data_IF_815692477186
#
_entry.id   IF_815692477186
#
_cell.length_a   1.000
_cell.length_b   1.000
_cell.length_c   1.000
_cell.angle_alpha   90.00
_cell.angle_beta   90.00
_cell.angle_gamma   90.00
#
_symmetry.space_group_name_H-M   'P 1'
#
loop_
_entity.id
_entity.type
_entity.pdbx_description
1 polymer ?
#
# COMPACT_ATOMS: atom_id res chain seq x y z
N UNK A 1 -11.27 5.15 0.05
CA UNK A 1 -10.56 3.72 -0.26
C UNK A 1 -11.81 3.13 0.06
N UNK A 2 -11.53 1.58 -0.85
CA UNK A 2 -12.68 0.88 -0.87
C UNK A 2 -12.04 -0.10 1.15
N UNK A 3 -13.54 -0.44 1.63
CA UNK A 3 -13.21 -0.68 3.15
C UNK A 3 -12.72 -2.37 2.99
N UNK A 4 -12.98 -2.93 1.88
CA UNK A 4 -11.61 -4.16 2.21
C UNK A 4 -10.71 -4.14 2.21
N UNK A 5 -9.90 -3.10 1.88
CA UNK A 5 -8.62 -2.97 1.50
C UNK A 5 -7.70 -3.03 2.90
N UNK A 6 -8.31 -2.35 4.44
CA UNK A 6 -7.87 -2.62 5.63
C UNK A 6 -7.49 -4.04 5.71
N UNK A 7 -8.50 -4.55 5.87
CA UNK A 7 -8.18 -5.86 6.30
C UNK A 7 -7.83 -6.53 4.96
N UNK A 8 -7.42 -6.56 4.34
CA UNK A 8 -6.94 -6.90 3.08
C UNK A 8 -5.06 -6.87 3.23
N UNK A 9 -4.62 -5.74 3.61
CA UNK A 9 -3.54 -5.42 4.70
C UNK A 9 -2.91 -6.14 5.72
N UNK A 10 -3.84 -6.48 6.13
CA UNK A 10 -2.99 -7.26 7.54
C UNK A 10 -3.81 -8.83 7.20
N UNK A 11 -4.00 -9.50 6.78
CA UNK A 11 -3.94 -10.97 6.30
C UNK A 11 -2.34 -11.47 5.92
N UNK A 12 -1.97 -12.07 6.53
CA UNK A 12 -1.13 -13.21 6.63
C UNK A 12 -0.94 -13.93 5.46
N UNK A 13 -0.46 -14.14 3.95
CA UNK A 13 -0.55 -14.93 3.08
C UNK A 13 0.95 -16.02 3.18
N UNK A 14 0.59 -17.29 2.17
CA UNK A 14 1.18 -18.38 2.28
C UNK A 14 1.18 -19.23 3.27
N UNK A 15 0.21 -18.79 4.64
CA UNK A 15 -0.19 -20.02 5.49
C UNK A 15 -0.28 -21.23 4.82
N UNK A 16 -1.36 -22.39 5.60
CA UNK A 16 -1.53 -23.44 5.52
C UNK A 16 -2.87 -23.16 5.39
N UNK A 17 -3.86 -23.50 4.52
CA UNK A 17 -5.09 -23.61 4.59
C UNK A 17 -5.88 -24.97 5.73
N UNK A 18 -6.46 -24.62 6.58
CA UNK A 18 -6.64 -25.27 7.79
C UNK A 18 -7.52 -26.63 7.28
N UNK A 19 -8.52 -26.00 6.36
CA UNK A 19 -9.56 -27.10 5.86
C UNK A 19 -9.25 -27.87 4.97
N UNK A 20 -8.21 -27.37 4.44
CA UNK A 20 -7.83 -28.46 3.31
C UNK A 20 -5.95 -29.02 3.42
N UNK A 21 -5.56 -29.32 4.74
CA UNK A 21 -4.34 -29.31 5.19
C UNK A 21 -3.41 -30.57 4.65
N UNK A 22 -4.48 -31.40 4.33
CA UNK A 22 -4.28 -32.75 3.59
C UNK A 22 -3.81 -32.86 2.31
N UNK A 23 -4.08 -31.45 1.73
CA UNK A 23 -4.09 -32.19 0.45
C UNK A 23 -3.11 -30.87 -0.10
N UNK A 24 -2.54 -31.68 -1.27
CA UNK A 24 -1.77 -30.79 -1.90
C UNK A 24 -2.78 -29.06 -2.33
N UNK A 25 -1.43 -27.94 -2.84
CA UNK A 25 -2.05 -26.81 -2.84
C UNK A 25 -2.88 -26.26 -2.11
N UNK A 26 -2.61 -26.72 -0.98
CA UNK A 26 -3.34 -25.70 -0.11
C UNK A 26 -2.85 -24.49 0.81
N UNK A 27 -1.72 -23.70 0.08
CA UNK A 27 -1.17 -22.68 0.49
C UNK A 27 -2.65 -21.12 -0.27
N UNK A 28 -2.27 -20.45 1.17
CA UNK A 28 -3.41 -19.57 1.35
C UNK A 28 -3.15 -18.32 0.39
N UNK A 29 -2.86 -18.59 -0.77
CA UNK A 29 -2.48 -17.28 -1.74
C UNK A 29 -3.12 -16.61 -2.78
N UNK A 30 -4.67 -16.46 -2.33
CA UNK A 30 -5.68 -16.11 -3.36
C UNK A 30 -6.35 -14.99 -1.78
N UNK A 31 -6.59 -13.91 -2.14
CA UNK A 31 -7.87 -12.92 -1.30
C UNK A 31 -9.51 -13.33 -2.17
N UNK A 32 -10.23 -13.11 -1.61
CA UNK A 32 -11.49 -13.18 -2.32
C UNK A 32 -12.10 -11.35 -1.36
N UNK A 33 -12.44 -10.37 -2.04
CA UNK A 33 -12.89 -9.59 -1.92
C UNK A 33 -13.98 -9.43 -1.31
N UNK A 34 -15.04 -10.11 -2.22
CA UNK A 34 -16.52 -10.03 -1.20
C UNK A 34 -16.45 -10.95 -0.03
N UNK A 35 -15.74 -11.84 0.13
CA UNK A 35 -15.92 -12.78 1.84
C UNK A 35 -14.78 -11.99 2.77
N UNK A 36 -13.89 -11.09 2.41
CA UNK A 36 -12.57 -10.57 3.48
C UNK A 36 -11.81 -12.30 3.44
N UNK A 37 -11.76 -13.46 2.73
CA UNK A 37 -11.16 -14.26 3.12
C UNK A 37 -9.93 -14.86 2.36
N UNK A 38 -8.86 -15.24 2.83
CA UNK A 38 -7.73 -16.12 2.30
C UNK A 38 -7.79 -17.38 2.01
N UNK A 39 -8.25 -17.16 0.70
CA UNK A 39 -8.01 -18.55 0.10
C UNK A 39 -6.59 -19.65 -0.73
N UNK A 40 -7.09 -21.17 -0.36
CA UNK A 40 -5.86 -22.05 -1.15
C UNK A 40 -6.68 -22.05 -2.31
N UNK A 41 -6.37 -23.01 -3.07
CA UNK A 41 -6.89 -22.94 -4.68
C UNK A 41 -8.00 -24.61 -4.59
N UNK A 42 -8.00 -25.02 -3.31
CA UNK A 42 -9.28 -25.89 -3.07
C UNK A 42 -10.68 -25.21 -2.46
N UNK A 43 -10.16 -23.91 -1.90
CA UNK A 43 -11.43 -23.08 -1.18
C UNK A 43 -11.71 -22.48 -2.29
N UNK A 44 -11.34 -22.53 -3.99
CA UNK A 44 -11.61 -21.37 -5.11
C UNK A 44 -12.29 -22.52 -5.83
N UNK A 45 -12.18 -23.79 -5.50
CA UNK A 45 -13.02 -24.87 -6.50
C UNK A 45 -14.38 -25.26 -5.96
N UNK A 46 -14.56 -24.63 -4.41
CA UNK A 46 -16.01 -25.05 -4.34
C UNK A 46 -16.33 -23.78 -4.55
N UNK A 47 -18.22 -23.89 -5.12
CA UNK A 47 -18.65 -23.31 -5.66
C UNK A 47 -19.16 -22.09 -5.10
N UNK A 48 -18.54 -22.02 -3.56
CA UNK A 48 -18.47 -21.02 -2.84
C UNK A 48 -17.95 -19.25 -3.62
N UNK A 49 -17.47 -19.40 -4.27
CA UNK A 49 -16.27 -18.37 -4.75
C UNK A 49 -15.98 -18.06 -6.84
N UNK A 50 -17.17 -19.00 -6.92
CA UNK A 50 -17.27 -18.63 -8.95
C UNK A 50 -17.41 -17.67 -9.05
N UNK A 51 -18.06 -16.89 -8.39
CA UNK A 51 -18.49 -15.22 -9.12
C UNK A 51 -18.22 -14.12 -8.43
N UNK A 52 -17.46 -14.78 -7.15
CA UNK A 52 -16.51 -13.62 -6.29
C UNK A 52 -15.31 -12.91 -7.15
N UNK A 53 -15.14 -12.00 -6.59
CA UNK A 53 -14.26 -10.90 -6.83
C UNK A 53 -12.43 -11.33 -6.08
N UNK A 54 -11.53 -11.96 -6.93
CA UNK A 54 -10.04 -12.69 -6.40
C UNK A 54 -9.23 -12.14 -6.92
N UNK A 55 -8.43 -11.79 -5.86
CA UNK A 55 -6.96 -11.82 -6.15
C UNK A 55 -5.98 -12.82 -5.89
N UNK A 56 -5.11 -13.22 -7.07
CA UNK A 56 -3.79 -13.50 -6.40
C UNK A 56 -2.85 -13.20 -6.01
N UNK A 57 -2.24 -13.56 -4.85
CA UNK A 57 -1.28 -13.17 -3.98
C UNK A 57 0.01 -13.77 -4.65
N UNK A 58 1.48 -13.25 -4.64
CA UNK A 58 2.88 -13.46 -5.51
C UNK A 58 3.95 -13.35 -4.06
N UNK A 59 4.84 -13.14 -4.39
CA UNK A 59 6.19 -13.09 -3.15
C UNK A 59 7.34 -12.35 -4.02
N UNK A 60 7.44 -11.04 -3.87
CA UNK A 60 8.28 -10.23 -4.65
C UNK A 60 9.77 -9.61 -3.20
N UNK A 61 10.62 -10.31 -3.08
CA UNK A 61 11.71 -9.77 -1.68
C UNK A 61 10.93 -10.08 -0.79
N UNK A 62 10.56 -11.40 -0.31
CA UNK A 62 9.83 -11.20 0.64
C UNK A 62 8.28 -10.94 1.33
N UNK A 63 8.03 -10.32 0.37
CA UNK A 63 6.78 -9.54 0.43
C UNK A 63 5.87 -9.94 -0.61
N UNK A 64 4.25 -9.94 0.19
CA UNK A 64 3.48 -9.93 -0.83
C UNK A 64 2.59 -8.88 -1.75
N UNK A 65 2.65 -9.42 -2.71
CA UNK A 65 2.00 -8.59 -4.20
C UNK A 65 1.07 -8.79 -4.70
N UNK A 66 0.55 -7.72 -5.67
CA UNK A 66 -0.41 -8.28 -6.61
C UNK A 66 0.17 -7.94 -7.79
N UNK A 67 -0.46 -8.59 -8.72
CA UNK A 67 -0.67 -8.15 -10.12
C UNK A 67 -1.14 -6.81 -10.29
N UNK A 68 -0.26 -5.60 -11.12
CA UNK A 68 -0.87 -4.24 -11.14
C UNK A 68 -2.18 -4.39 -11.73
N UNK A 69 -2.38 -5.24 -12.96
CA UNK A 69 -3.57 -5.06 -13.88
C UNK A 69 -4.95 -5.49 -13.17
N UNK A 70 -4.34 -6.51 -11.76
CA UNK A 70 -5.56 -6.95 -11.11
C UNK A 70 -5.50 -6.03 -10.11
N UNK A 71 -4.98 -5.44 -9.27
CA UNK A 71 -5.31 -4.41 -8.73
C UNK A 71 -5.60 -3.34 -8.89
N UNK A 72 -5.75 -2.69 -10.28
CA UNK A 72 -6.03 -1.32 -10.77
C UNK A 72 -7.82 -1.46 -11.63
N UNK A 73 -8.14 -2.70 -11.50
CA UNK A 73 -10.04 -2.54 -11.18
C UNK A 73 -10.18 -2.40 -9.95
N UNK A 74 -9.46 -2.10 -8.67
CA UNK A 74 -10.61 -2.13 -7.85
C UNK A 74 -9.63 -0.84 -7.08
N UNK A 75 -8.41 0.14 -7.19
CA UNK A 75 -8.07 0.88 -7.03
C UNK A 75 -7.41 1.86 -7.82
N UNK A 76 -7.04 3.13 -7.69
CA UNK A 76 -6.54 3.75 -8.17
C UNK A 76 -4.81 3.80 -7.65
N UNK A 77 -3.64 2.77 -8.91
CA UNK A 77 -2.14 2.74 -8.69
C UNK A 77 -1.67 3.57 -9.07
N UNK A 78 -2.13 4.56 -9.71
CA UNK A 78 -1.37 5.89 -10.63
C UNK A 78 0.00 6.04 -9.88
N UNK A 79 -0.47 6.30 -8.82
CA UNK A 79 1.03 7.04 -8.03
C UNK A 79 1.32 6.03 -6.89
N UNK A 80 1.09 4.79 -6.89
CA UNK A 80 1.83 3.83 -6.39
C UNK A 80 3.10 3.04 -7.51
N UNK A 81 4.22 3.18 -6.92
CA UNK A 81 5.33 2.49 -7.91
C UNK A 81 5.17 1.26 -8.33
N UNK A 82 5.07 0.67 -9.25
CA UNK A 82 5.40 -0.69 -9.82
C UNK A 82 6.90 -1.14 -9.54
N UNK A 83 7.01 -2.69 -9.14
CA UNK A 83 7.93 -3.39 -9.66
C UNK A 83 7.82 -4.33 -10.43
N UNK A 84 8.52 -4.48 -10.94
CA UNK A 84 8.98 -6.07 -12.09
C UNK A 84 9.59 -7.13 -11.83
N UNK A 85 8.36 -7.81 -11.32
CA UNK A 85 8.51 -9.53 -10.82
C UNK A 85 8.41 -10.19 -12.09
N UNK A 86 9.63 -11.29 -12.42
CA UNK A 86 9.01 -12.47 -13.51
C UNK A 86 8.53 -11.95 -14.31
N UNK A 87 8.93 -10.71 -15.20
CA UNK A 87 8.67 -10.02 -16.75
C UNK A 87 7.19 -9.14 -15.98
N UNK A 88 6.27 -9.62 -15.30
CA UNK A 88 5.00 -8.82 -14.73
C UNK A 88 4.81 -7.54 -14.04
N UNK A 89 4.29 -7.11 -14.08
CA UNK A 89 4.12 -5.88 -13.34
C UNK A 89 3.79 -5.88 -12.11
N UNK A 90 4.11 -5.61 -10.67
CA UNK A 90 3.17 -5.96 -9.81
C UNK A 90 3.56 -4.64 -8.55
N UNK A 91 2.14 -4.88 -7.57
CA UNK A 91 2.18 -3.60 -6.64
C UNK A 91 2.41 -4.54 -5.49
N UNK A 92 3.55 -3.48 -4.63
CA UNK A 92 3.73 -3.84 -3.20
C UNK A 92 2.65 -3.92 -2.36
N UNK A 93 2.27 -4.80 -1.61
CA UNK A 93 1.47 -4.30 -0.24
C UNK A 93 1.60 -3.97 0.65
N UNK A 94 2.60 -4.23 1.05
CA UNK A 94 3.89 -3.41 2.47
C UNK A 94 5.53 -2.96 1.93
N UNK A 95 5.63 -2.17 2.41
CA UNK A 95 7.13 -1.28 1.69
C UNK A 95 8.36 -2.59 1.67
N UNK A 96 8.61 -2.69 0.50
CA UNK A 96 10.17 -4.04 0.64
C UNK A 96 10.90 -3.70 1.23
N UNK A 97 11.68 -4.92 1.54
CA UNK A 97 13.11 -4.65 2.59
C UNK A 97 13.96 -3.85 2.24
N UNK A 98 14.30 -3.63 0.43
CA UNK A 98 15.71 -3.50 -0.18
C UNK A 98 15.47 -2.52 -0.75
N UNK A 99 15.97 -1.01 -0.26
CA UNK A 99 15.81 0.21 -1.03
C UNK A 99 15.78 1.61 0.22
N UNK A 100 17.19 1.61 0.67
CA UNK A 100 17.21 2.94 1.17
C UNK A 100 17.45 3.33 2.54
N UNK A 101 17.80 2.93 3.68
CA UNK A 101 18.99 2.95 4.29
C UNK A 101 20.51 3.79 4.23
N UNK A 102 20.29 4.06 2.78
CA UNK A 102 21.72 4.82 2.40
C UNK A 102 21.59 6.77 2.29
N UNK A 103 22.23 6.89 3.13
CA UNK A 103 22.49 8.11 3.05
C UNK A 103 21.58 8.84 2.27
N UNK A 104 20.39 9.19 2.99
CA UNK A 104 19.12 10.42 2.52
C UNK A 104 19.70 11.73 2.39
N UNK A 105 20.21 11.93 0.62
CA UNK A 105 20.67 13.62 0.81
C UNK A 105 19.46 14.40 0.93
N UNK A 106 19.73 15.96 1.78
CA UNK A 106 18.39 16.59 1.66
C UNK A 106 17.49 16.81 0.41
N UNK A 107 16.57 16.78 0.16
CA UNK A 107 15.93 16.76 -1.28
C UNK A 107 16.04 14.99 -2.20
N UNK A 108 15.94 13.68 -1.52
CA UNK A 108 15.51 12.92 -1.88
C UNK A 108 14.55 12.46 -2.66
N UNK A 109 14.14 12.07 -3.48
CA UNK A 109 12.87 11.75 -3.67
C UNK A 109 11.95 10.50 -2.87
N UNK A 110 11.57 10.73 -2.20
CA UNK A 110 10.71 9.46 -0.69
C UNK A 110 9.43 9.46 -1.19
N UNK A 111 9.07 8.36 -0.63
CA UNK A 111 7.50 8.09 -0.39
C UNK A 111 7.29 8.94 0.61
N UNK A 112 6.06 9.08 0.47
CA UNK A 112 5.18 10.61 1.29
C UNK A 112 5.23 10.11 2.75
N UNK A 113 4.97 8.56 2.85
CA UNK A 113 4.31 7.75 4.01
C UNK A 113 5.60 7.59 4.35
N UNK A 114 6.20 6.50 4.29
CA UNK A 114 7.46 5.67 4.85
C UNK A 114 9.13 6.34 4.63
N UNK A 115 8.95 7.12 3.35
CA UNK A 115 10.07 7.75 2.93
C UNK A 115 11.19 7.46 2.79
N UNK A 116 10.81 6.05 1.98
CA UNK A 116 11.67 4.83 1.36
C UNK A 116 11.64 5.59 0.15
N UNK A 117 13.11 5.64 -0.64
CA UNK A 117 13.47 6.46 -2.22
C UNK A 117 12.35 5.15 -3.22
N UNK A 118 11.96 6.29 -4.23
CA UNK A 118 11.23 6.20 -5.35
C UNK A 118 12.15 6.10 -6.39
N UNK A 119 11.82 5.34 -7.45
CA UNK A 119 13.07 4.89 -8.61
C UNK A 119 11.66 6.30 -9.76
N UNK A 120 10.74 6.74 -9.64
CA UNK A 120 10.58 8.01 -10.54
C UNK A 120 9.64 8.83 -9.79
N UNK A 121 10.16 9.76 -8.67
CA UNK A 121 9.72 10.53 -8.09
C UNK A 121 8.52 11.59 -8.82
N UNK A 122 8.82 12.21 -10.13
CA UNK A 122 7.76 12.91 -10.79
C UNK A 122 6.53 11.98 -11.38
N UNK A 123 6.01 11.09 -11.08
CA UNK A 123 5.49 9.62 -11.75
C UNK A 123 4.72 9.14 -9.92
N UNK A 124 5.37 8.99 -9.04
CA UNK A 124 5.09 7.86 -8.11
C UNK A 124 5.27 9.23 -6.58
N UNK A 125 4.78 8.61 -5.95
CA UNK A 125 4.50 9.50 -4.65
C UNK A 125 4.02 8.02 -2.81
N UNK A 126 4.53 6.67 -3.74
CA UNK A 126 4.16 5.74 -2.56
C UNK A 126 4.93 4.69 -3.16
N UNK A 127 5.12 3.88 -2.13
CA UNK A 127 6.15 2.59 -2.39
C UNK A 127 5.43 1.34 -2.88
N UNK A 128 4.07 1.77 -1.87
CA UNK A 128 3.53 0.28 -1.79
C UNK A 128 1.64 0.83 -1.41
N UNK A 129 1.08 -0.05 -1.71
CA UNK A 129 -0.74 -0.01 -1.42
C UNK A 129 -0.75 0.63 0.15
N UNK A 130 0.04 -0.13 1.51
CA UNK A 130 -0.29 0.26 2.54
C UNK A 130 -0.23 2.03 2.94
N UNK A 131 1.31 2.63 2.22
CA UNK A 131 2.07 3.86 2.31
C UNK A 131 0.60 4.61 1.78
N UNK A 132 -0.13 4.78 0.28
CA UNK A 132 -1.41 4.92 -0.18
C UNK A 132 -2.39 5.20 0.74
N UNK A 133 -2.70 3.97 1.31
CA UNK A 133 -4.00 3.68 2.30
C UNK A 133 -3.70 4.81 3.87
N UNK A 134 -2.82 4.81 4.38
CA UNK A 134 -1.76 5.26 5.41
C UNK A 134 -1.97 7.23 4.90
N UNK A 135 -1.36 7.22 3.92
CA UNK A 135 -1.51 8.94 3.71
C UNK A 135 -3.04 9.42 3.49
N UNK A 136 -4.18 8.73 2.65
CA UNK A 136 -4.71 8.78 2.35
C UNK A 136 -6.41 9.11 3.79
N UNK A 137 -5.81 7.97 5.24
CA UNK A 137 -6.70 8.27 6.32
C UNK A 137 -6.29 9.26 6.87
N UNK A 138 -4.53 9.82 6.91
CA UNK A 138 -4.87 11.19 7.12
C UNK A 138 -5.04 12.61 7.01
N UNK A 139 -6.16 12.90 7.61
CA UNK A 139 -7.14 14.48 6.69
C UNK A 139 -5.41 15.05 6.98
N UNK A 140 -6.10 16.52 5.73
CA UNK A 140 -4.75 17.34 6.02
C UNK A 140 -4.87 17.93 7.11
N UNK A 141 -3.90 18.18 8.04
CA UNK A 141 -3.31 19.21 8.87
C UNK A 141 -3.51 20.23 8.80
N UNK A 142 -4.84 21.34 9.03
CA UNK A 142 -4.72 22.70 8.29
C UNK A 142 -3.56 23.30 8.85
N UNK A 143 -2.40 23.57 7.90
CA UNK A 143 -1.21 24.57 8.78
C UNK A 143 -2.11 25.48 8.84
N UNK A 144 -2.14 25.59 10.66
CA UNK A 144 -2.60 26.91 10.99
C UNK A 144 -1.25 28.45 10.51
N UNK A 145 -1.98 29.14 9.55
CA UNK A 145 -0.82 29.73 9.09
C UNK A 145 -0.23 30.92 10.43
N UNK A 146 0.91 30.25 10.81
CA UNK A 146 1.23 31.54 11.95
C UNK A 146 1.14 33.11 11.82
N UNK A 147 0.03 33.42 12.88
CA UNK A 147 -0.43 34.84 12.57
C UNK A 147 0.83 35.21 13.14
N UNK A 148 1.38 36.18 12.31
CA UNK A 148 2.73 37.39 12.29
C UNK A 148 1.95 38.27 13.60
N UNK A 149 3.02 38.36 14.38
CA UNK A 149 2.62 39.10 15.68
C UNK A 149 2.68 40.12 15.45
N UNK A 150 2.10 41.27 15.24
CA UNK A 150 2.13 43.17 15.05
C UNK A 150 2.91 42.91 16.20
N UNK A 151 3.90 43.51 16.14
CA UNK A 151 5.00 44.42 16.51
C UNK A 151 4.55 45.34 17.55
N UNK A 152 5.48 45.48 18.43
CA UNK A 152 4.98 46.77 19.64
C UNK A 152 4.69 48.04 18.73
N UNK A 153 3.83 48.48 18.85
CA UNK A 153 3.69 50.09 18.58
C UNK A 153 4.30 50.92 19.02
N UNK A 154 5.56 51.68 18.78
CA UNK A 154 6.22 52.87 18.76
C UNK A 154 4.95 54.01 19.27
N UNK A 155 4.98 54.26 20.96
CA UNK A 155 4.43 55.83 21.20
C UNK A 155 4.80 56.84 20.49
N UNK A 156 4.77 57.68 19.91
CA UNK A 156 5.32 59.11 19.62
C UNK A 156 5.62 60.33 20.32
N UNK A 157 6.68 60.49 20.06
CA UNK A 157 6.95 61.51 21.14
C UNK A 157 6.50 62.75 21.64
N UNK A 158 6.19 63.23 22.81
CA UNK A 158 5.07 64.54 22.98
C UNK A 158 5.83 65.89 22.83
N UNK A 159 5.49 66.86 22.85
CA UNK A 159 5.78 68.13 21.98
C UNK A 159 5.61 68.89 23.08
#
# INVERSE_FOLDING_TARGET
MPAWLGPFLKKIFFGTCLVHDELQKNELNKYCITCDSDLCRNCVATDEHNEHDLLQIYRHVYKDVVPLDEMEKYIDCTKIQPYKCNKKWVVALNPLPHNGSGSLIVGDPTCYTCKRRLNDPEQFRFCCIACQVEAKREKPVETKRKRKRKGIPHRAPLK
#
